data_IF_647305560370
#
_entry.id   IF_647305560370
#
_cell.length_a   1.000
_cell.length_b   1.000
_cell.length_c   1.000
_cell.angle_alpha   90.00
_cell.angle_beta   90.00
_cell.angle_gamma   90.00
#
_symmetry.space_group_name_H-M   'P 1'
#
loop_
_entity.id
_entity.type
_entity.pdbx_description
1 polymer ?
#
# COMPACT_ATOMS: atom_id res chain seq x y z
N UNK A 1 6.40 14.93 -2.88
CA UNK A 1 6.94 13.50 -3.09
C UNK A 1 5.16 13.17 -2.80
N UNK A 2 4.99 11.95 -3.77
CA UNK A 2 4.15 10.96 -3.69
C UNK A 2 3.61 9.47 -3.65
N UNK A 3 3.48 9.09 -2.11
CA UNK A 3 3.58 8.05 -2.23
C UNK A 3 1.87 7.06 -2.75
N UNK A 4 2.69 6.20 -3.83
CA UNK A 4 0.99 5.15 -4.42
C UNK A 4 1.68 3.85 -3.34
N UNK A 5 0.23 3.63 -2.67
CA UNK A 5 0.66 2.06 -2.25
C UNK A 5 -0.25 1.04 -3.29
N UNK A 6 0.55 -0.13 -3.18
CA UNK A 6 0.24 -1.23 -4.03
C UNK A 6 -0.35 -2.28 -3.39
N UNK A 7 -1.02 -3.61 -3.58
CA UNK A 7 -1.02 -4.46 -2.87
C UNK A 7 -0.58 -6.03 -4.24
N UNK A 8 -0.07 -6.87 -3.75
CA UNK A 8 -0.18 -7.90 -4.52
C UNK A 8 0.42 -7.79 -6.27
N UNK A 9 0.85 -7.69 -6.91
CA UNK A 9 0.76 -7.78 -8.31
C UNK A 9 0.63 -6.59 -8.78
N UNK A 10 1.55 -5.26 -8.18
CA UNK A 10 1.05 -4.29 -8.69
C UNK A 10 -0.10 -3.25 -8.45
N UNK A 11 -1.36 -4.22 -7.90
CA UNK A 11 -2.54 -3.61 -8.03
C UNK A 11 -2.74 -2.59 -7.26
N UNK A 12 -3.10 -0.98 -7.64
CA UNK A 12 -3.48 0.37 -6.96
C UNK A 12 -4.17 0.15 -5.69
N UNK A 13 -3.84 0.67 -4.13
CA UNK A 13 -5.21 0.56 -2.90
C UNK A 13 -5.59 2.17 -3.33
N UNK A 14 -6.45 1.90 -2.62
CA UNK A 14 -7.53 1.29 -1.80
C UNK A 14 -8.27 -0.12 -2.78
N UNK A 15 -8.59 -0.97 -2.72
CA UNK A 15 -9.48 -2.05 -3.20
C UNK A 15 -10.84 -2.36 -2.64
N UNK A 16 -10.65 -1.77 -1.18
CA UNK A 16 -12.26 -2.19 -0.29
C UNK A 16 -12.39 -1.14 0.58
N UNK A 17 -13.76 -0.76 0.98
CA UNK A 17 -14.21 0.30 1.76
C UNK A 17 -13.63 0.06 3.32
N UNK A 18 -12.74 -1.22 3.77
CA UNK A 18 -11.68 -1.13 4.41
C UNK A 18 -10.23 -0.41 4.08
N UNK A 19 -9.89 -0.72 3.62
CA UNK A 19 -8.81 0.38 2.74
C UNK A 19 -8.60 1.58 2.89
N UNK A 20 -8.00 2.60 3.15
CA UNK A 20 -7.40 4.04 3.05
C UNK A 20 -6.16 4.52 3.07
N UNK A 21 -6.18 5.36 2.09
CA UNK A 21 -4.34 5.76 1.63
C UNK A 21 -4.65 7.06 2.08
N UNK A 22 -3.98 7.87 3.27
CA UNK A 22 -3.80 9.72 3.33
C UNK A 22 -3.17 10.21 2.86
N UNK A 23 -3.07 11.17 2.56
CA UNK A 23 -1.89 11.89 1.45
C UNK A 23 -0.64 12.14 2.01
N UNK A 24 -0.36 11.36 3.11
CA UNK A 24 0.89 11.34 3.74
C UNK A 24 1.56 9.68 3.44
N UNK A 25 0.78 8.99 2.40
CA UNK A 25 0.85 7.75 1.70
C UNK A 25 1.21 6.70 2.93
N UNK A 26 0.31 6.86 4.32
CA UNK A 26 0.08 5.81 5.05
C UNK A 26 -1.24 4.89 4.81
N UNK A 27 -0.83 3.54 4.49
CA UNK A 27 -2.14 3.11 4.58
C UNK A 27 -2.95 2.38 5.46
N UNK A 28 -4.16 2.26 6.14
CA UNK A 28 -4.67 1.84 6.77
C UNK A 28 -5.63 0.90 6.56
N UNK A 29 -5.71 -0.24 7.28
CA UNK A 29 -7.13 -1.02 7.07
C UNK A 29 -7.83 -1.38 8.34
N UNK A 30 -8.97 -1.27 8.15
CA UNK A 30 -9.70 -1.48 9.05
C UNK A 30 -10.07 -2.73 8.64
N UNK A 31 -10.91 -3.59 10.12
CA UNK A 31 -11.66 -4.87 10.27
C UNK A 31 -10.54 -6.07 9.41
N UNK A 32 -9.44 -6.09 9.83
CA UNK A 32 -8.49 -6.50 9.05
C UNK A 32 -8.97 -8.40 8.90
N UNK A 33 -8.80 -8.44 7.34
CA UNK A 33 -9.06 -10.20 7.61
C UNK A 33 -8.03 -11.26 6.44
N UNK A 34 -7.24 -12.02 7.55
CA UNK A 34 -6.62 -12.67 6.84
C UNK A 34 -6.30 -13.12 5.72
N UNK A 35 -7.10 -13.96 5.06
CA UNK A 35 -7.45 -14.29 3.35
C UNK A 35 -7.20 -12.79 2.81
N UNK A 36 -7.42 -12.06 2.73
CA UNK A 36 -7.43 -10.31 1.98
C UNK A 36 -6.64 -9.36 2.36
N UNK A 37 -6.65 -9.48 3.32
CA UNK A 37 -5.24 -8.20 3.54
C UNK A 37 -3.82 -9.06 4.30
N UNK A 38 -3.83 -10.51 4.37
CA UNK A 38 -2.32 -11.13 4.54
C UNK A 38 -1.25 -10.87 2.92
N UNK A 39 -0.42 -10.39 2.52
CA UNK A 39 0.04 -10.25 1.80
C UNK A 39 1.42 -9.52 1.74
N UNK A 40 1.99 -9.59 0.70
CA UNK A 40 2.85 -8.20 -0.02
C UNK A 40 2.82 -6.83 -0.20
N UNK A 41 3.47 -5.74 0.51
CA UNK A 41 2.61 -4.49 0.38
C UNK A 41 4.03 -4.05 0.07
N UNK A 42 3.72 -2.79 -1.21
CA UNK A 42 4.75 -1.86 -1.96
C UNK A 42 3.89 -0.49 -1.70
N UNK A 43 5.02 0.45 -1.35
CA UNK A 43 5.03 1.97 -1.52
C UNK A 43 5.94 2.25 -2.61
N UNK A 44 5.52 3.03 -3.67
CA UNK A 44 6.13 3.71 -4.82
C UNK A 44 6.36 4.98 -4.62
N UNK A 45 7.10 5.39 -4.50
CA UNK A 45 7.43 6.95 -3.94
C UNK A 45 7.76 7.73 -5.32
N UNK A 46 7.18 8.68 -5.66
CA UNK A 46 7.56 9.70 -6.78
C UNK A 46 7.98 10.82 -6.61
N UNK A 47 9.75 11.12 -6.51
CA UNK A 47 9.73 12.85 -6.34
C UNK A 47 9.66 13.83 -7.43
N UNK A 48 9.47 14.95 -7.37
CA UNK A 48 9.12 15.79 -8.51
C UNK A 48 10.36 16.13 -9.54
N UNK A 49 10.85 15.27 -9.44
CA UNK A 49 12.27 15.23 -10.22
C UNK A 49 12.17 13.99 -11.24
N UNK A 50 11.60 13.26 -11.14
CA UNK A 50 10.95 12.12 -11.70
C UNK A 50 11.47 10.41 -11.20
N UNK A 51 12.56 10.81 -10.23
CA UNK A 51 13.25 9.68 -9.26
C UNK A 51 11.70 8.82 -8.79
N UNK A 52 12.42 7.45 -8.69
CA UNK A 52 11.47 6.59 -8.22
C UNK A 52 11.76 5.51 -7.39
N UNK A 53 11.11 5.19 -5.68
CA UNK A 53 12.00 4.79 -5.06
C UNK A 53 10.66 3.73 -4.65
N UNK A 54 11.23 2.56 -4.72
CA UNK A 54 9.85 1.53 -3.69
C UNK A 54 10.44 0.85 -2.36
N UNK A 55 9.17 0.76 -2.13
CA UNK A 55 10.16 -0.05 -1.07
C UNK A 55 9.03 -0.94 -0.43
N UNK A 56 9.26 -2.49 -0.31
CA UNK A 56 7.89 -4.09 0.08
C UNK A 56 8.33 -4.13 1.46
N UNK A 57 6.89 -4.97 1.61
CA UNK A 57 6.87 -5.52 3.33
C UNK A 57 5.83 -6.24 3.22
N UNK A 58 6.05 -7.59 3.68
CA UNK A 58 5.43 -8.49 3.98
C UNK A 58 4.21 -8.49 5.08
N UNK A 59 3.43 -8.38 5.27
CA UNK A 59 2.06 -8.06 6.16
C UNK A 59 1.47 -9.39 6.36
N UNK A 60 1.84 -9.93 7.57
CA UNK A 60 1.18 -10.98 8.13
C UNK A 60 0.09 -10.64 9.09
N UNK A 61 -1.11 -11.41 9.15
CA UNK A 61 -2.19 -11.02 10.08
C UNK A 61 -2.59 -12.71 10.91
N UNK A 62 -2.15 -12.29 12.38
CA UNK A 62 -2.38 -13.37 13.54
C UNK A 62 -3.58 -13.68 14.33
#
# INVERSE_FOLDING_TARGET
>A
MNCSSEFTDGILLPLHHRQKVSHGGTLSIQSVQRAADEGEYSCVVRSMDGETATGTTFVSVV
#
